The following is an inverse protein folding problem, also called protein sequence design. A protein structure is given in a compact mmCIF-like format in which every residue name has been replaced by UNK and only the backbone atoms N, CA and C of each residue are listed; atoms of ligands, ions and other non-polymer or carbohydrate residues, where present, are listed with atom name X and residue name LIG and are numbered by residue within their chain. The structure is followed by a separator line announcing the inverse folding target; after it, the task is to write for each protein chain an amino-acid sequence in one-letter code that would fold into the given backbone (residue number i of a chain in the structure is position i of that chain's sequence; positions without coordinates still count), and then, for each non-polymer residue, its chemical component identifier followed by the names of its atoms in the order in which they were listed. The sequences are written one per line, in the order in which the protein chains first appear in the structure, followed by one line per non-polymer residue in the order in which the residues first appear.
data_IF_800670448950
#
_entry.id   IF_800670448950
#
_cell.length_a   1.000
_cell.length_b   1.000
_cell.length_c   1.000
_cell.angle_alpha   90.00
_cell.angle_beta   90.00
_cell.angle_gamma   90.00
#
_symmetry.space_group_name_H-M   'P 1'
#
loop_
_entity.id
_entity.type
_entity.pdbx_description
1 polymer ?
#
# COMPACT_ATOMS: atom_id res chain seq x y z
N UNK A 1 -8.94 2.35 -1.06
CA UNK A 1 -7.73 1.93 -0.34
C UNK A 1 -7.10 0.57 -0.10
N UNK A 2 -5.89 0.52 -0.30
CA UNK A 2 -5.44 -0.75 -0.64
C UNK A 2 -5.76 -1.76 0.94
N UNK A 3 -5.91 -2.27 0.82
CA UNK A 3 -6.14 -3.22 2.41
C UNK A 3 -4.82 -3.72 2.51
N UNK A 4 -5.32 -4.19 4.13
CA UNK A 4 -4.13 -4.57 4.87
C UNK A 4 -2.78 -3.40 5.37
N UNK A 5 -2.54 -2.54 3.94
CA UNK A 5 -1.45 -1.91 4.17
C UNK A 5 -1.90 -0.16 4.59
N UNK A 6 -1.21 0.44 5.04
CA UNK A 6 -0.74 2.08 5.42
C UNK A 6 0.58 2.26 4.36
N UNK A 7 0.20 3.23 3.78
CA UNK A 7 1.57 4.15 3.03
C UNK A 7 1.68 5.60 3.34
N UNK A 8 2.77 5.74 3.76
CA UNK A 8 3.43 7.31 4.23
C UNK A 8 2.41 8.17 3.32
N UNK A 9 2.24 9.62 3.70
CA UNK A 9 1.34 10.65 3.24
C UNK A 9 2.07 11.50 2.37
N UNK A 10 1.64 12.08 1.54
CA UNK A 10 2.45 12.87 1.01
C UNK A 10 1.89 14.43 0.72
N UNK A 11 2.61 15.30 1.34
CA UNK A 11 2.20 16.39 1.14
C UNK A 11 0.92 17.32 0.43
N UNK A 12 -0.11 17.39 1.22
CA UNK A 12 -1.13 18.58 0.64
C UNK A 12 -0.79 19.94 0.39
N UNK A 13 -1.01 20.59 -0.79
CA UNK A 13 -0.87 22.08 -1.25
C UNK A 13 -1.73 23.05 -0.14
N UNK A 14 -1.02 23.93 0.81
CA UNK A 14 -1.85 24.48 1.40
C UNK A 14 -3.12 24.91 0.89
N UNK A 15 -4.19 24.73 1.69
CA UNK A 15 -5.96 25.37 1.60
C UNK A 15 -5.16 26.11 2.10
N UNK A 16 -6.68 27.28 2.01
CA UNK A 16 -7.50 28.38 1.84
C UNK A 16 -6.70 29.35 3.51
N UNK A 17 -6.65 28.04 4.45
CA UNK A 17 -6.03 28.45 6.06
C UNK A 17 -4.43 28.42 6.14
N UNK A 18 -3.58 28.16 4.83
CA UNK A 18 -2.26 29.06 5.07
C UNK A 18 -0.94 27.44 4.98
N UNK A 19 -1.62 27.06 6.28
CA UNK A 19 -1.03 25.53 6.01
C UNK A 19 -0.79 24.50 5.41
N UNK A 20 0.43 24.25 4.52
CA UNK A 20 0.54 23.07 3.82
C UNK A 20 1.22 21.89 4.40
N UNK A 21 0.67 20.63 4.41
CA UNK A 21 1.06 19.94 4.90
C UNK A 21 2.69 19.43 4.70
N UNK A 22 3.27 18.56 5.69
CA UNK A 22 5.21 18.08 5.19
C UNK A 22 4.75 16.81 4.72
N UNK A 23 5.37 16.11 3.87
CA UNK A 23 5.66 14.98 3.58
C UNK A 23 6.28 14.19 4.98
N UNK A 24 5.41 13.19 5.05
CA UNK A 24 5.86 11.90 5.78
C UNK A 24 7.09 11.28 4.69
N UNK A 25 8.33 10.59 5.77
CA UNK A 25 8.99 10.06 5.74
C UNK A 25 8.83 9.16 4.39
N UNK A 26 9.57 8.96 3.30
CA UNK A 26 8.83 8.24 2.20
C UNK A 26 7.49 8.51 1.13
N UNK A 27 7.04 9.23 1.58
CA UNK A 27 5.81 9.66 1.12
C UNK A 27 5.51 9.66 -0.52
N UNK A 28 6.72 10.49 -0.73
CA UNK A 28 6.87 10.84 -2.29
C UNK A 28 7.54 9.87 -3.12
N UNK A 29 8.48 8.89 -2.37
CA UNK A 29 8.74 7.96 -3.08
C UNK A 29 7.90 6.49 -3.36
N UNK A 30 7.21 6.88 -2.07
CA UNK A 30 5.90 5.48 -2.08
C UNK A 30 4.36 5.77 -3.29
N UNK A 31 4.60 7.34 -3.47
CA UNK A 31 3.60 7.36 -4.82
C UNK A 31 4.17 7.00 -5.91
N UNK A 32 5.75 7.57 -5.88
CA UNK A 32 6.11 7.62 -7.60
C UNK A 32 6.36 6.27 -7.62
N UNK A 33 6.78 5.47 -6.86
CA UNK A 33 6.78 3.98 -7.13
C UNK A 33 5.36 3.45 -7.94
N UNK A 34 4.54 3.54 -7.28
CA UNK A 34 2.91 3.37 -7.29
C UNK A 34 2.79 3.71 -8.81
N UNK A 35 3.42 5.14 -8.60
CA UNK A 35 2.64 5.73 -10.49
C UNK A 35 3.62 4.98 -11.58
N UNK A 36 4.59 4.91 -11.18
CA UNK A 36 5.01 4.03 -12.24
C UNK A 36 5.39 2.72 -12.87
N UNK A 37 4.42 2.04 -11.63
CA UNK A 37 3.85 0.63 -12.12
C UNK A 37 2.67 0.40 -12.23
N UNK A 38 1.73 1.40 -12.50
CA UNK A 38 0.20 1.26 -12.07
C UNK A 38 -0.27 2.48 -13.86
N UNK A 39 0.21 3.65 -13.49
CA UNK A 39 0.00 4.59 -14.98
C UNK A 39 0.18 4.03 -16.42
N UNK A 40 -0.88 4.14 -16.87
CA UNK A 40 -0.32 3.65 -18.56
C UNK A 40 -0.55 2.30 -18.49
N UNK A 41 -0.98 1.23 -17.17
CA UNK A 41 -1.09 -0.32 -17.45
C UNK A 41 -2.17 -0.59 -17.13
N UNK A 42 -2.80 -2.05 -17.93
CA UNK A 42 -3.59 -2.71 -16.80
C UNK A 42 -3.43 -3.48 -15.91
N UNK A 43 -4.61 -3.61 -15.16
CA UNK A 43 -4.56 -3.30 -13.60
C UNK A 43 -5.97 -4.35 -13.29
N UNK A 44 -5.79 -5.51 -12.50
CA UNK A 44 -6.57 -6.43 -11.76
C UNK A 44 -6.94 -5.82 -10.64
N UNK A 45 -8.29 -5.62 -9.76
CA UNK A 45 -8.23 -5.22 -8.34
C UNK A 45 -9.74 -6.01 -7.89
N UNK A 46 -9.68 -6.44 -6.91
CA UNK A 46 -10.90 -7.16 -6.27
C UNK A 46 -11.04 -5.82 -4.90
N UNK A 47 -12.33 -6.27 -4.71
CA UNK A 47 -12.76 -4.72 -3.70
C UNK A 47 -13.25 -5.98 -2.05
N UNK A 48 -12.81 -5.78 -1.54
CA UNK A 48 -12.44 -6.70 -0.34
C UNK A 48 -13.81 -6.20 1.09
N UNK A 49 -13.96 -4.69 0.94
CA UNK A 49 -14.94 -4.29 1.98
C UNK A 49 -14.90 -2.91 1.71
N UNK A 50 -16.32 -2.44 1.25
CA UNK A 50 -17.17 -0.91 1.08
C UNK A 50 -17.06 -0.88 3.13
N UNK A 51 -16.65 0.53 3.05
CA UNK A 51 -16.65 1.24 4.08
C UNK A 51 -18.01 2.38 4.10
N UNK A 52 -17.96 2.85 2.83
CA UNK A 52 -18.70 3.72 2.25
C UNK A 52 -18.63 3.67 0.94
N UNK A 53 -19.94 4.33 0.02
CA UNK A 53 -20.30 4.33 -1.46
C UNK A 53 -18.74 5.27 -2.38
N UNK A 54 -18.41 6.24 -1.37
CA UNK A 54 -17.08 6.66 -2.00
C UNK A 54 -15.54 6.47 -1.35
N UNK A 55 -15.95 5.67 -1.01
CA UNK A 55 -14.61 4.42 0.11
C UNK A 55 -14.46 3.06 0.33
N UNK A 56 -13.65 2.22 -0.68
CA UNK A 56 -13.72 1.29 -0.43
C UNK A 56 -12.06 0.58 -0.11
N UNK A 57 -11.87 -0.53 0.69
CA UNK A 57 -10.95 -1.26 0.50
C UNK A 57 -10.36 -2.36 -0.75
N UNK A 58 -9.39 -2.91 -1.05
CA UNK A 58 -9.28 -3.79 -2.11
C UNK A 58 -8.30 -3.86 -2.59
N UNK A 59 -7.75 -5.06 -2.74
CA UNK A 59 -6.30 -5.54 -3.43
C UNK A 59 -6.58 -5.26 -4.92
N UNK A 60 -4.93 -5.06 -4.96
CA UNK A 60 -4.67 -4.62 -6.66
C UNK A 60 -3.58 -5.39 -7.33
N UNK A 61 -3.88 -5.77 -8.20
CA UNK A 61 -2.98 -6.87 -8.75
C UNK A 61 -2.56 -6.43 -10.18
N UNK A 62 -0.94 -5.94 -10.43
CA UNK A 62 -0.11 -5.89 -11.86
C UNK A 62 0.12 -7.08 -12.86
N UNK A 63 -0.36 -7.40 -13.98
CA UNK A 63 0.21 -8.20 -14.74
C UNK A 63 1.36 -7.98 -15.15
N UNK A 64 2.15 -9.42 -15.13
CA UNK A 64 3.86 -8.98 -14.96
C UNK A 64 4.18 -10.49 -15.66
N UNK A 65 5.18 -10.21 -17.12
CA UNK A 65 5.39 -11.54 -17.61
C UNK A 65 5.72 -12.70 -16.35
N UNK A 66 5.12 -13.24 -16.86
CA UNK A 66 5.32 -14.51 -15.44
C UNK A 66 4.44 -15.00 -14.74
N UNK A 67 3.22 -14.02 -14.72
CA UNK A 67 1.81 -14.47 -13.50
C UNK A 67 1.57 -12.98 -12.91
N UNK A 68 1.28 -12.76 -12.09
CA UNK A 68 0.19 -11.53 -11.20
C UNK A 68 0.68 -10.78 -10.20
N UNK A 69 1.19 -9.71 -9.51
CA UNK A 69 1.83 -9.52 -9.06
C UNK A 69 1.07 -8.56 -7.97
N UNK A 70 0.73 -8.78 -6.75
CA UNK A 70 -0.27 -8.31 -6.13
C UNK A 70 0.83 -6.67 -5.27
N UNK A 71 0.21 -5.54 -5.82
CA UNK A 71 0.44 -4.24 -5.37
C UNK A 71 0.50 -3.77 -4.06
N UNK A 72 0.16 -4.11 -3.08
CA UNK A 72 -0.02 -4.08 -1.67
C UNK A 72 1.76 -4.76 -1.20
N UNK A 73 2.21 -5.99 -1.44
CA UNK A 73 3.14 -6.44 -1.49
C UNK A 73 4.68 -6.55 -1.94
N UNK A 74 4.18 -5.56 -3.01
CA UNK A 74 5.35 -4.50 -3.88
C UNK A 74 5.99 -3.59 -3.21
N UNK A 75 4.93 -2.85 -2.33
CA UNK A 75 4.70 -1.99 -1.42
C UNK A 75 5.90 -2.11 -0.60
N UNK A 76 5.49 -2.96 0.68
CA UNK A 76 6.02 -3.51 1.66
C UNK A 76 6.98 -3.96 1.78
N UNK A 77 7.38 -4.70 0.50
CA UNK A 77 8.90 -5.54 0.40
C UNK A 77 9.93 -4.22 0.03
N UNK A 78 9.32 -3.34 -0.19
CA UNK A 78 10.23 -2.23 -0.69
C UNK A 78 10.24 -0.81 0.82
N UNK A 79 9.64 -1.84 1.84
CA UNK A 79 9.56 -0.68 3.06
C UNK A 79 9.07 0.70 2.66
N UNK A 80 7.76 0.76 1.60
CA UNK A 80 6.96 1.64 1.08
C UNK A 80 5.96 1.98 1.49
N UNK A 81 5.43 1.18 2.46
CA UNK A 81 4.05 0.93 3.35
C UNK A 81 4.09 -0.11 4.39
N UNK A 82 3.42 0.21 5.45
CA UNK A 82 3.62 -0.74 6.74
C UNK A 82 2.39 -1.55 6.98
N UNK A 83 1.95 -3.02 7.77
CA UNK A 83 0.90 -3.15 7.54
C UNK A 83 0.03 -2.84 8.94
N UNK A 84 -1.25 -3.10 8.42
CA UNK A 84 -1.80 -2.70 9.53
C UNK A 84 -1.91 -2.70 10.77
N UNK A 85 -1.67 -2.70 12.32
CA UNK A 85 -2.12 -3.14 13.51
C UNK A 85 -3.41 -3.55 13.61
N UNK A 86 -4.21 -3.45 12.98
CA UNK A 86 -5.81 -3.46 13.24
C UNK A 86 -6.14 -4.91 12.81
N UNK A 87 -5.16 -5.38 11.62
CA UNK A 87 -5.13 -6.31 10.63
C UNK A 87 -4.53 -7.81 11.91
N UNK A 88 -3.50 -7.22 12.77
CA UNK A 88 -2.24 -8.59 13.42
C UNK A 88 -3.02 -9.49 14.12
N UNK A 89 -4.80 -8.66 14.77
CA UNK A 89 -5.75 -10.12 15.46
C UNK A 89 -5.96 -11.11 14.44
N UNK A 90 -6.22 -10.94 13.41
CA UNK A 90 -6.81 -12.05 12.64
C UNK A 90 -6.21 -12.36 11.44
N UNK A 91 -4.38 -12.21 11.59
CA UNK A 91 -3.22 -13.55 11.14
C UNK A 91 -3.18 -14.38 11.29
N UNK A 92 -3.98 -14.99 12.28
CA UNK A 92 -3.90 -16.53 12.25
C UNK A 92 -5.60 -16.98 11.44
N UNK A 93 -6.24 -16.46 10.99
CA UNK A 93 -7.05 -16.56 9.49
C UNK A 93 -6.94 -15.84 7.94
N UNK A 94 -6.25 -15.11 7.96
CA UNK A 94 -5.53 -14.51 6.84
C UNK A 94 -4.22 -14.78 6.43
N UNK A 95 -4.25 -16.16 5.47
CA UNK A 95 -2.47 -16.44 5.15
C UNK A 95 -1.78 -14.96 4.32
N UNK A 96 -3.00 -13.88 3.86
CA UNK A 96 -2.35 -13.02 3.29
C UNK A 96 -1.48 -11.99 4.01
N UNK A 97 -1.94 -11.98 5.23
CA UNK A 97 -1.80 -11.00 6.38
C UNK A 97 0.00 -11.50 6.84
N UNK A 98 -0.39 -12.91 7.14
CA UNK A 98 1.00 -13.39 7.78
C UNK A 98 2.32 -13.73 6.45
N UNK A 99 1.93 -13.28 5.09
CA UNK A 99 2.79 -13.13 4.34
C UNK A 99 3.23 -11.83 3.96
N UNK A 100 2.71 -10.87 4.29
CA UNK A 100 2.57 -9.41 4.37
C UNK A 100 3.56 -8.97 5.64
N UNK A 101 3.31 -9.62 6.52
CA UNK A 101 3.93 -9.08 7.99
C UNK A 101 5.79 -9.73 7.72
N UNK A 102 5.96 -11.07 6.97
CA UNK A 102 6.87 -11.74 6.79
C UNK A 102 7.94 -10.92 6.11
N UNK A 103 6.92 -10.12 4.67
CA UNK A 103 7.98 -9.14 3.99
C UNK A 103 8.11 -7.75 4.48
N UNK A 104 7.40 -7.11 5.68
CA UNK A 104 7.86 -6.10 6.33
C UNK A 104 8.63 -6.43 7.38
N UNK A 105 9.25 -7.60 7.63
CA UNK A 105 10.03 -8.23 8.85
C UNK A 105 11.39 -8.25 7.84
N UNK A 106 11.27 -8.75 6.44
CA UNK A 106 12.37 -8.45 5.16
C UNK A 106 13.59 -7.29 5.00
N UNK A 107 12.05 -6.36 4.61
CA UNK A 107 11.95 -5.03 4.46
C UNK A 107 13.02 -4.37 5.54
N UNK A 108 12.61 -4.54 6.70
CA UNK A 108 13.35 -3.94 7.65
C UNK A 108 14.89 -4.78 8.14
N UNK A 109 14.76 -5.90 8.00
CA UNK A 109 16.30 -6.50 7.86
C UNK A 109 17.20 -5.96 6.71
N UNK A 110 16.88 -5.54 5.19
CA UNK A 110 17.34 -4.93 4.29
C UNK A 110 17.56 -3.34 4.49
N UNK A 111 17.16 -2.76 5.66
CA UNK A 111 17.40 -1.60 5.66
C UNK A 111 16.32 -0.71 4.96
N UNK A 112 15.89 -1.22 3.90
CA UNK A 112 14.67 -0.47 3.31
C UNK A 112 13.34 0.21 4.04
#
# INVERSE_FOLDING_TARGET
MLSNISCPRVARKPGANGKGGVDEAFGWMAREFVRAKVVGKEICYAVESEVSPDRVFGSIFLRQPGGVQNLAYLLVSEGLAKVKKGGQALVGENPSLQALLALEEKAKTENK
#
